data_IF_190462895186
#
_entry.id   IF_190462895186
#
_cell.length_a   1.000
_cell.length_b   1.000
_cell.length_c   1.000
_cell.angle_alpha   90.00
_cell.angle_beta   90.00
_cell.angle_gamma   90.00
#
_symmetry.space_group_name_H-M   'P 1'
#
loop_
_entity.id
_entity.type
_entity.pdbx_description
1 polymer ?
#
# COMPACT_ATOMS: atom_id res chain seq x y z
N UNK A 1 -33.58 -11.76 3.27
CA UNK A 1 -32.38 -12.10 3.30
C UNK A 1 -31.40 -11.16 3.66
N UNK A 2 -30.67 -11.52 4.79
CA UNK A 2 -29.63 -10.34 4.95
C UNK A 2 -28.32 -10.71 4.62
N UNK A 3 -27.97 -9.72 3.55
CA UNK A 3 -26.43 -9.91 2.97
C UNK A 3 -25.07 -8.98 3.61
N UNK A 4 -24.90 -9.57 5.09
CA UNK A 4 -23.72 -9.05 5.63
C UNK A 4 -22.70 -8.92 4.43
N UNK A 5 -21.63 -8.01 3.90
CA UNK A 5 -21.00 -7.77 3.88
C UNK A 5 -19.68 -8.27 4.16
N UNK A 6 -19.11 -9.47 4.55
CA UNK A 6 -18.01 -9.70 5.38
C UNK A 6 -16.85 -8.49 5.10
N UNK A 7 -16.34 -7.33 5.34
CA UNK A 7 -15.34 -6.35 5.26
C UNK A 7 -14.40 -7.67 5.83
N UNK A 8 -13.17 -8.04 5.20
CA UNK A 8 -12.28 -9.28 5.77
C UNK A 8 -11.67 -8.04 6.42
N UNK A 9 -11.41 -7.89 7.65
CA UNK A 9 -10.19 -6.72 8.47
C UNK A 9 -8.86 -7.63 8.54
N UNK A 10 -7.99 -7.24 7.89
CA UNK A 10 -6.94 -7.79 8.17
C UNK A 10 -6.10 -7.37 9.28
N UNK A 11 -6.40 -7.74 10.34
CA UNK A 11 -6.11 -6.75 11.96
C UNK A 11 -4.95 -8.03 12.26
N UNK A 12 -3.46 -7.14 12.09
CA UNK A 12 -2.41 -7.27 12.18
C UNK A 12 -2.49 -6.55 13.70
N UNK A 13 -1.31 -7.55 14.23
CA UNK A 13 -1.48 -7.20 15.75
C UNK A 13 -1.21 -5.51 16.52
N UNK A 14 -1.54 -4.90 18.20
CA UNK A 14 -1.71 -3.95 18.44
C UNK A 14 -0.34 -3.09 18.58
N UNK A 15 0.76 -3.09 17.60
CA UNK A 15 1.71 -2.10 17.43
C UNK A 15 0.70 -0.97 16.84
N UNK A 16 0.83 -0.10 17.99
CA UNK A 16 0.76 1.42 17.02
C UNK A 16 1.07 1.97 15.83
N UNK A 17 0.04 1.83 14.37
CA UNK A 17 0.77 2.05 13.51
C UNK A 17 1.23 3.47 13.53
N UNK A 18 2.55 3.46 13.02
CA UNK A 18 3.16 4.67 13.23
C UNK A 18 2.63 5.52 12.05
N UNK A 19 2.41 5.26 10.70
CA UNK A 19 1.93 5.65 9.61
C UNK A 19 0.33 4.70 9.00
N UNK A 20 -0.64 5.59 9.06
CA UNK A 20 -2.01 5.15 8.63
C UNK A 20 -2.44 5.99 7.50
N UNK A 21 -2.61 5.20 6.26
CA UNK A 21 -3.23 5.96 5.45
C UNK A 21 -3.79 4.88 4.19
N UNK A 22 -4.08 4.97 3.14
CA UNK A 22 -4.30 4.31 2.07
C UNK A 22 -3.29 4.37 0.69
N UNK A 23 -3.73 3.08 0.35
CA UNK A 23 -3.62 2.70 -1.29
C UNK A 23 -4.93 3.43 -1.99
N UNK A 24 -4.45 3.77 -3.20
CA UNK A 24 -5.54 4.10 -4.15
C UNK A 24 -5.38 3.05 -5.28
N UNK A 25 -6.08 2.33 -6.27
CA UNK A 25 -5.95 1.60 -7.61
C UNK A 25 -6.53 2.08 -8.31
N UNK A 26 -5.72 1.98 -9.59
CA UNK A 26 -6.88 2.07 -11.01
C UNK A 26 -6.27 1.40 -11.92
N UNK A 27 -6.82 1.03 -13.27
CA UNK A 27 -6.47 -0.07 -13.76
C UNK A 27 -5.54 0.57 -15.16
N UNK A 28 -5.84 1.48 -15.39
CA UNK A 28 -5.33 2.49 -16.78
C UNK A 28 -4.86 4.14 -16.34
N UNK A 29 -5.32 4.36 -15.10
CA UNK A 29 -4.34 5.79 -14.95
C UNK A 29 -3.89 5.71 -13.88
N UNK A 30 -3.31 7.13 -13.60
CA UNK A 30 -2.35 7.65 -12.02
C UNK A 30 -3.76 7.10 -11.18
N UNK A 31 -3.82 6.98 -10.06
CA UNK A 31 -5.39 7.18 -9.46
C UNK A 31 -4.98 8.52 -8.95
N UNK A 32 -5.79 9.19 -8.17
CA UNK A 32 -6.27 10.62 -7.43
C UNK A 32 -7.13 10.13 -6.17
N UNK A 33 -6.68 10.75 -5.18
CA UNK A 33 -6.94 10.60 -4.01
C UNK A 33 -8.62 11.38 -3.82
N UNK A 34 -9.65 10.84 -4.38
CA UNK A 34 -10.97 10.54 -4.16
C UNK A 34 -11.62 9.61 -3.95
N UNK A 35 -12.90 10.10 -3.25
CA UNK A 35 -13.81 9.02 -2.62
C UNK A 35 -13.91 8.03 -3.47
N UNK A 36 -14.11 8.02 -4.82
CA UNK A 36 -14.63 7.12 -5.99
C UNK A 36 -13.59 5.94 -6.32
N UNK A 37 -12.36 6.09 -6.26
CA UNK A 37 -11.42 5.56 -6.32
C UNK A 37 -10.87 4.15 -5.37
N UNK A 38 -11.12 2.70 -6.18
CA UNK A 38 -10.90 1.25 -4.95
C UNK A 38 -9.66 1.86 -4.07
N UNK A 39 -9.67 1.70 -2.85
CA UNK A 39 -8.66 1.99 -1.94
C UNK A 39 -8.93 0.48 -0.88
N UNK A 40 -7.83 0.67 -0.31
CA UNK A 40 -7.23 -0.68 0.64
C UNK A 40 -6.69 0.43 1.83
N UNK A 41 -7.15 0.42 3.31
CA UNK A 41 -6.37 1.06 3.79
C UNK A 41 -4.91 0.42 4.84
N UNK A 42 -3.84 1.51 4.66
CA UNK A 42 -2.88 0.60 5.00
C UNK A 42 -1.80 1.38 6.13
N UNK A 43 -1.45 0.42 7.29
CA UNK A 43 -0.68 0.97 8.49
C UNK A 43 0.63 0.10 8.25
N UNK A 44 1.57 1.20 8.56
CA UNK A 44 2.77 0.76 8.83
C UNK A 44 3.45 0.94 9.65
N UNK A 45 4.01 0.45 10.78
CA UNK A 45 5.03 0.82 11.63
C UNK A 45 6.54 0.05 11.83
N UNK A 46 7.18 0.97 12.20
CA UNK A 46 8.77 0.77 11.89
C UNK A 46 9.47 -0.60 12.44
N UNK A 47 10.32 -0.87 11.77
CA UNK A 47 11.01 -2.40 11.80
C UNK A 47 10.07 -3.56 10.79
N UNK A 48 8.87 -3.12 10.20
CA UNK A 48 8.38 -4.00 9.89
C UNK A 48 8.34 -3.88 8.17
N UNK A 49 8.20 -4.80 7.27
CA UNK A 49 7.76 -4.99 5.81
C UNK A 49 6.62 -5.56 5.67
N UNK A 50 5.85 -4.53 4.88
CA UNK A 50 4.38 -4.85 4.31
C UNK A 50 4.87 -5.87 3.39
N UNK A 51 4.27 -6.77 2.99
CA UNK A 51 4.21 -7.84 1.86
C UNK A 51 2.59 -8.27 1.47
N UNK A 52 1.83 -7.60 0.37
CA UNK A 52 0.17 -8.09 0.46
C UNK A 52 -0.02 -8.30 -0.44
N UNK A 53 -0.78 -9.41 -0.67
CA UNK A 53 -1.24 -9.79 -2.02
C UNK A 53 -2.82 -8.74 -2.55
N UNK A 54 -2.53 -8.39 -3.90
CA UNK A 54 -3.53 -7.15 -4.12
C UNK A 54 -4.12 -7.69 -5.48
N UNK A 55 -3.97 -9.05 -5.89
CA UNK A 55 -4.98 -9.73 -6.52
C UNK A 55 -6.20 -9.60 -6.96
N UNK A 56 -7.18 -9.38 -5.92
CA UNK A 56 -8.03 -8.81 -6.22
C UNK A 56 -8.16 -7.98 -6.19
N UNK A 57 -7.28 -6.47 -6.22
CA UNK A 57 -7.82 -5.10 -6.61
C UNK A 57 -7.06 -5.07 -8.04
N UNK A 58 -6.39 -5.81 -8.27
CA UNK A 58 -5.15 -5.73 -9.97
C UNK A 58 -5.33 -7.06 -10.45
N UNK A 59 -6.24 -7.79 -11.04
CA UNK A 59 -6.66 -8.88 -11.30
C UNK A 59 -5.57 -9.10 -12.66
N UNK A 60 -5.31 -8.18 -13.41
CA UNK A 60 -4.49 -8.71 -14.45
C UNK A 60 -3.11 -8.73 -14.33
N UNK A 61 -3.04 -8.24 -13.18
CA UNK A 61 -1.63 -7.82 -12.35
C UNK A 61 -0.98 -6.54 -13.86
N UNK A 62 -1.57 -5.19 -14.06
CA UNK A 62 -1.58 -4.57 -14.72
C UNK A 62 -2.31 -3.43 -13.92
N UNK A 63 -2.01 -2.45 -12.73
CA UNK A 63 -2.26 -1.57 -12.19
C UNK A 63 -1.46 -0.40 -12.02
N UNK A 64 -2.49 0.73 -11.74
CA UNK A 64 -1.18 2.00 -11.35
C UNK A 64 -1.54 2.42 -9.65
N UNK A 65 -1.14 2.27 -9.39
CA UNK A 65 -1.30 2.78 -7.47
C UNK A 65 -0.62 3.73 -7.31
N UNK A 66 -1.59 4.88 -6.17
CA UNK A 66 -0.73 5.67 -5.51
C UNK A 66 -1.12 5.39 -4.05
N UNK A 67 0.02 5.70 -3.04
CA UNK A 67 0.12 5.73 -1.55
C UNK A 67 0.08 6.90 -0.83
N UNK A 68 -0.80 7.44 0.32
CA UNK A 68 -0.77 8.42 0.92
C UNK A 68 -0.86 7.71 2.40
N UNK A 69 0.19 8.38 3.38
CA UNK A 69 -0.46 8.04 4.80
C UNK A 69 0.22 9.23 5.45
N UNK A 70 -0.52 9.58 6.78
CA UNK A 70 -0.10 10.33 8.00
C UNK A 70 0.37 9.32 8.98
N UNK A 71 1.04 9.98 9.65
CA UNK A 71 1.79 10.20 10.83
C UNK A 71 1.08 10.19 11.71
N UNK A 72 0.77 8.71 12.80
CA UNK A 72 -0.42 8.65 13.82
C UNK A 72 0.51 8.33 14.81
N UNK A 73 1.69 7.85 14.93
CA UNK A 73 2.71 7.97 15.99
C UNK A 73 3.93 8.93 16.19
N UNK A 74 4.66 9.09 16.97
CA UNK A 74 5.56 9.39 18.50
C UNK A 74 7.46 9.60 17.38
N UNK A 75 6.85 8.48 16.34
CA UNK A 75 8.57 8.15 15.70
C UNK A 75 8.39 8.89 14.23
N UNK A 76 9.33 9.40 13.35
CA UNK A 76 9.38 9.98 12.76
C UNK A 76 10.18 8.99 11.64
N UNK A 77 10.65 7.74 11.45
CA UNK A 77 11.00 7.24 10.34
C UNK A 77 9.97 6.85 9.43
N UNK A 78 10.54 7.01 8.45
CA UNK A 78 9.72 6.04 6.91
C UNK A 78 9.78 4.75 6.43
N UNK A 79 9.38 4.24 5.84
CA UNK A 79 10.06 3.33 5.23
C UNK A 79 10.47 4.34 3.24
N UNK A 80 11.40 3.66 3.12
CA UNK A 80 12.27 3.87 1.96
C UNK A 80 11.56 3.87 0.75
N UNK A 81 10.83 2.76 0.90
CA UNK A 81 10.71 2.03 -0.44
C UNK A 81 9.02 1.40 -0.98
N UNK A 82 8.23 1.65 -1.28
CA UNK A 82 6.98 1.03 -2.03
C UNK A 82 7.33 -0.01 -3.63
N UNK A 83 7.14 -1.35 -3.49
CA UNK A 83 7.56 -2.07 -4.50
C UNK A 83 6.20 -2.90 -5.49
N UNK A 84 6.48 -3.20 -6.41
CA UNK A 84 5.64 -4.52 -7.11
C UNK A 84 6.39 -5.38 -7.08
N UNK A 85 6.48 -6.64 -6.61
CA UNK A 85 6.87 -7.98 -6.48
C UNK A 85 6.17 -8.71 -6.87
N UNK A 86 7.11 -9.34 -7.77
CA UNK A 86 6.41 -10.62 -8.49
C UNK A 86 5.76 -12.21 -7.15
N UNK A 87 6.16 -12.14 -6.37
CA UNK A 87 5.72 -13.34 -5.28
C UNK A 87 5.42 -12.89 -4.27
N UNK A 88 4.75 -12.68 -3.03
CA UNK A 88 4.64 -13.15 -1.63
C UNK A 88 5.90 -13.01 -0.25
N UNK A 89 7.20 -13.31 -1.57
CA UNK A 89 8.59 -13.05 -1.14
C UNK A 89 8.75 -11.24 -1.31
N UNK A 90 8.94 -10.86 -0.72
CA UNK A 90 9.38 -9.33 -0.94
C UNK A 90 10.60 -9.01 -0.46
N UNK A 91 11.64 -9.46 -0.37
CA UNK A 91 12.95 -9.75 -0.54
C UNK A 91 13.51 -9.71 -1.56
N UNK A 92 13.03 -10.19 -2.87
CA UNK A 92 13.06 -10.38 -4.07
C UNK A 92 13.45 -9.24 -4.96
N UNK A 93 13.62 -9.63 -6.68
CA UNK A 93 13.30 -8.53 -7.33
C UNK A 93 11.90 -7.79 -7.62
N UNK A 94 11.94 -6.50 -6.73
CA UNK A 94 10.72 -6.08 -6.42
C UNK A 94 11.09 -5.02 -7.52
N UNK A 95 10.15 -4.32 -8.51
CA UNK A 95 10.25 -3.10 -8.68
C UNK A 95 10.22 -1.78 -7.62
N UNK A 96 10.67 -0.96 -7.44
CA UNK A 96 10.69 0.17 -6.26
C UNK A 96 10.07 1.21 -6.70
N UNK A 97 9.53 1.97 -6.14
CA UNK A 97 9.49 3.35 -6.15
C UNK A 97 10.09 3.85 -5.19
N UNK A 98 10.68 5.65 -4.80
CA UNK A 98 10.70 6.16 -3.36
C UNK A 98 9.83 6.48 -3.05
N UNK A 99 9.81 6.40 -1.38
CA UNK A 99 8.62 7.44 -0.75
C UNK A 99 8.91 8.51 -0.46
N UNK A 100 8.04 9.68 -0.81
CA UNK A 100 8.28 10.98 -0.80
C UNK A 100 7.65 11.23 0.45
N UNK A 101 8.61 12.18 1.69
CA UNK A 101 8.36 12.05 2.77
C UNK A 101 8.46 13.63 2.75
N UNK A 102 6.97 14.75 3.36
CA UNK A 102 6.98 15.58 3.57
C UNK A 102 6.29 16.03 5.16
N UNK A 103 6.88 16.70 6.07
CA UNK A 103 6.55 17.11 7.35
C UNK A 103 6.77 15.60 7.98
N UNK A 104 4.45 15.57 8.12
CA UNK A 104 4.03 14.79 8.87
C UNK A 104 3.77 13.33 7.61
N UNK A 105 3.59 13.74 6.74
CA UNK A 105 2.99 12.37 5.20
C UNK A 105 4.13 11.67 4.48
N UNK A 106 3.80 9.97 3.99
CA UNK A 106 4.24 9.75 3.05
C UNK A 106 3.74 9.47 1.95
N UNK A 107 4.17 9.35 0.56
CA UNK A 107 3.26 9.56 -0.31
C UNK A 107 4.37 8.59 -1.48
N UNK A 108 3.50 8.21 -2.64
CA UNK A 108 4.01 7.63 -4.02
C UNK A 108 2.94 8.06 -4.67
N UNK A 109 2.85 8.90 -5.75
CA UNK A 109 2.29 9.65 -6.26
C UNK A 109 1.49 8.54 -7.55
N UNK A 110 2.46 7.89 -7.98
CA UNK A 110 1.80 6.91 -9.15
C UNK A 110 2.79 6.09 -9.64
N UNK A 111 2.59 4.48 -9.15
CA UNK A 111 3.42 3.37 -9.64
C UNK A 111 2.83 2.96 -10.23
N UNK A 112 3.67 1.81 -11.41
CA UNK A 112 2.75 0.96 -12.36
C UNK A 112 3.01 -0.14 -11.73
N UNK A 113 2.48 -1.20 -11.58
CA UNK A 113 2.45 -2.61 -11.61
C UNK A 113 2.25 -2.70 -13.41
N UNK A 114 3.05 -3.89 -13.36
CA UNK A 114 3.20 -5.00 -15.01
C UNK A 114 3.47 -5.95 -14.41
N UNK A 115 2.33 -7.16 -14.43
CA UNK A 115 2.37 -8.31 -14.49
C UNK A 115 2.88 -8.80 -13.00
N UNK A 116 2.60 -8.01 -11.77
CA UNK A 116 3.17 -8.21 -10.14
C UNK A 116 1.30 -8.07 -9.67
N UNK A 117 1.38 -9.00 -8.75
CA UNK A 117 0.06 -8.84 -7.92
C UNK A 117 0.37 -8.57 -6.26
N UNK A 118 2.15 -8.34 -6.08
CA UNK A 118 2.67 -8.33 -4.30
C UNK A 118 2.79 -7.05 -4.37
N UNK A 119 2.28 -5.89 -3.05
CA UNK A 119 2.55 -4.81 -3.02
C UNK A 119 3.70 -5.10 -1.59
N UNK A 120 4.85 -4.16 -1.74
CA UNK A 120 5.93 -3.89 -0.77
C UNK A 120 5.76 -2.59 -0.23
N UNK A 121 5.86 -2.68 0.92
CA UNK A 121 6.10 -0.83 1.75
C UNK A 121 7.34 -1.23 2.72
N UNK A 122 8.83 -0.75 2.75
CA UNK A 122 9.85 -1.41 3.54
C UNK A 122 10.77 0.12 3.18
N UNK A 123 11.99 -1.13 3.89
CA UNK A 123 13.40 -0.31 3.81
C UNK A 123 14.19 -0.45 2.50
#
# INVERSE_FOLDING_TARGET
MKSAIASTVLFFGLALAQYNGQIKIKDDECPKFVASEKSQSLGWAKGTNICADLSELCPEGKCFMAFQALLTGTDSRTPSKMGACPSDDCSADCQTWDVHTQSNSISVDCAEFTGQHYFYLGD
#
